data_IF_706748876190
#
_entry.id   IF_706748876190
#
_cell.length_a   1.000
_cell.length_b   1.000
_cell.length_c   1.000
_cell.angle_alpha   90.00
_cell.angle_beta   90.00
_cell.angle_gamma   90.00
#
_symmetry.space_group_name_H-M   'P 1'
#
loop_
_entity.id
_entity.type
_entity.pdbx_description
1 polymer ?
#
# COMPACT_ATOMS: atom_id res chain seq x y z
N UNK A 1 -14.33 19.10 19.77
CA UNK A 1 -14.51 18.82 18.50
C UNK A 1 -13.60 19.15 18.00
N UNK A 2 -12.95 18.04 17.44
CA UNK A 2 -11.69 17.99 16.23
C UNK A 2 -11.67 19.00 15.47
N UNK A 3 -10.78 19.84 14.83
CA UNK A 3 -10.54 20.66 14.08
C UNK A 3 -10.48 20.35 12.81
N UNK A 4 -11.24 20.94 11.16
CA UNK A 4 -10.75 20.32 10.44
C UNK A 4 -11.83 18.96 9.82
N UNK A 5 -11.36 18.47 8.56
CA UNK A 5 -11.95 17.63 7.75
C UNK A 5 -11.40 16.45 7.15
N UNK A 6 -11.72 15.29 7.26
CA UNK A 6 -11.35 13.87 6.30
C UNK A 6 -12.80 14.16 5.31
N UNK A 7 -12.18 14.11 3.91
CA UNK A 7 -13.12 14.03 2.67
C UNK A 7 -12.32 12.72 2.12
N UNK A 8 -13.96 11.77 1.93
CA UNK A 8 -13.57 10.63 1.37
C UNK A 8 -13.47 11.20 -0.36
N UNK A 9 -12.58 11.04 -1.13
CA UNK A 9 -11.87 11.49 -2.48
C UNK A 9 -11.93 10.40 -3.47
N UNK A 10 -11.97 9.19 -3.20
CA UNK A 10 -12.46 8.37 -3.66
C UNK A 10 -12.76 6.92 -2.90
N UNK A 11 -14.19 6.24 -3.33
CA UNK A 11 -15.09 4.78 -2.97
C UNK A 11 -16.16 4.48 -3.67
N UNK A 12 -15.66 2.91 -3.51
CA UNK A 12 -16.54 2.38 -4.39
C UNK A 12 -16.25 0.58 -3.78
N UNK A 13 -16.59 -0.28 -5.36
CA UNK A 13 -16.07 -1.77 -5.17
C UNK A 13 -15.81 -1.61 -6.98
N UNK A 14 -14.95 -2.93 -7.18
CA UNK A 14 -14.03 -2.56 -8.16
C UNK A 14 -13.40 -4.67 -8.15
N UNK A 15 -13.56 -4.72 -9.95
CA UNK A 15 -12.71 -5.97 -10.05
C UNK A 15 -10.84 -5.56 -9.86
N UNK A 16 -10.60 -5.64 -8.67
CA UNK A 16 -8.87 -5.35 -8.85
C UNK A 16 -8.62 -5.11 -7.35
N UNK A 17 -7.23 -4.82 -7.56
CA UNK A 17 -6.46 -4.47 -6.46
C UNK A 17 -5.60 -2.63 -5.84
N UNK A 18 -5.51 -2.82 -4.88
CA UNK A 18 -5.38 -1.14 -4.41
C UNK A 18 -3.45 -1.44 -3.87
N UNK A 19 -3.08 -0.81 -4.46
CA UNK A 19 -1.43 -0.45 -3.96
C UNK A 19 -1.45 0.85 -3.48
N UNK A 20 -0.56 0.74 -2.37
CA UNK A 20 -0.41 2.37 -1.81
C UNK A 20 0.87 2.57 -1.07
N UNK A 21 1.53 3.76 -1.07
CA UNK A 21 2.76 3.63 -0.53
C UNK A 21 2.95 4.88 0.28
N UNK A 22 3.82 5.51 1.33
CA UNK A 22 3.94 6.73 1.78
C UNK A 22 5.41 7.07 2.27
N UNK A 23 5.84 8.10 1.61
CA UNK A 23 7.05 8.43 2.50
C UNK A 23 6.64 10.13 3.36
N UNK A 24 6.63 9.22 4.98
CA UNK A 24 6.55 9.66 6.22
C UNK A 24 7.28 10.52 6.82
N UNK A 25 8.76 10.84 6.41
CA UNK A 25 9.79 11.51 7.01
C UNK A 25 9.49 13.07 6.48
N UNK A 26 9.03 13.70 7.27
CA UNK A 26 9.39 14.74 7.05
C UNK A 26 10.42 15.83 6.59
N UNK A 27 10.07 16.36 5.46
CA UNK A 27 11.39 17.34 4.68
C UNK A 27 11.01 19.03 4.83
N UNK A 28 11.92 19.46 4.74
CA UNK A 28 11.90 20.81 5.21
C UNK A 28 12.06 21.54 3.77
N UNK A 29 11.66 22.01 2.63
CA UNK A 29 11.62 22.80 1.40
C UNK A 29 12.03 24.03 1.84
N UNK A 30 13.05 24.69 1.20
CA UNK A 30 13.81 26.19 1.52
C UNK A 30 14.68 27.02 0.46
N UNK A 31 15.59 27.65 0.86
CA UNK A 31 16.05 28.00 -0.23
C UNK A 31 17.30 26.96 -0.10
N UNK A 32 17.49 26.45 1.08
CA UNK A 32 18.87 25.29 0.85
C UNK A 32 18.50 24.00 0.51
N UNK A 33 16.77 23.60 0.41
CA UNK A 33 16.77 22.27 -0.15
C UNK A 33 15.58 22.97 -0.69
N UNK A 34 15.71 22.74 -2.18
CA UNK A 34 14.48 23.13 -3.08
C UNK A 34 13.70 22.37 -3.92
N UNK A 35 14.14 21.53 -3.53
CA UNK A 35 13.80 20.34 -4.34
C UNK A 35 13.48 19.21 -3.60
N UNK A 36 12.55 18.26 -3.99
CA UNK A 36 12.21 16.93 -3.33
C UNK A 36 11.59 16.05 -4.24
N UNK A 37 12.01 15.11 -4.71
CA UNK A 37 11.93 13.98 -5.41
C UNK A 37 10.61 12.50 -5.03
N UNK A 38 9.74 12.25 -5.46
CA UNK A 38 8.94 11.13 -5.13
C UNK A 38 8.62 10.31 -6.04
N UNK A 39 9.17 9.16 -5.97
CA UNK A 39 9.09 7.84 -6.39
C UNK A 39 7.61 7.24 -6.48
N UNK A 40 7.18 6.96 -7.46
CA UNK A 40 6.03 5.88 -8.07
C UNK A 40 6.26 4.80 -9.04
N UNK A 41 5.96 3.52 -9.18
CA UNK A 41 6.71 2.59 -9.52
C UNK A 41 5.20 2.07 -9.89
N UNK A 42 4.86 1.90 -11.16
CA UNK A 42 3.41 1.52 -11.43
C UNK A 42 3.49 -0.22 -12.56
N UNK A 43 3.28 -1.14 -11.63
CA UNK A 43 3.78 -2.64 -12.70
C UNK A 43 2.99 -3.24 -13.55
N UNK A 44 1.51 -2.36 -13.65
CA UNK A 44 0.72 -2.86 -14.94
C UNK A 44 -0.28 -1.90 -15.34
N UNK A 45 -0.93 -1.46 -16.28
CA UNK A 45 -1.54 -0.44 -16.78
C UNK A 45 -2.83 -0.05 -15.75
N UNK A 46 -2.67 1.00 -14.92
CA UNK A 46 -3.52 1.21 -13.80
C UNK A 46 -4.40 2.37 -14.49
N UNK A 47 -5.80 1.34 -13.71
CA UNK A 47 -7.04 1.96 -13.66
C UNK A 47 -7.06 3.58 -13.75
N UNK A 48 -6.80 3.98 -12.26
CA UNK A 48 -6.72 5.05 -11.30
C UNK A 48 -5.71 5.32 -11.14
N UNK A 49 -4.63 6.21 -10.70
CA UNK A 49 -3.85 6.29 -9.71
C UNK A 49 -4.04 7.87 -9.17
N UNK A 50 -3.98 7.87 -7.76
CA UNK A 50 -3.83 9.38 -6.90
C UNK A 50 -2.34 9.67 -6.48
N UNK A 51 -1.92 10.85 -6.44
CA UNK A 51 -1.00 11.12 -5.09
C UNK A 51 -1.83 12.54 -4.64
N UNK A 52 -1.28 11.79 -3.37
CA UNK A 52 -1.76 12.92 -1.93
C UNK A 52 -0.48 12.81 -1.00
N UNK A 53 -0.23 14.27 -0.62
CA UNK A 53 0.80 14.51 0.18
C UNK A 53 0.22 15.98 0.90
N UNK A 54 1.22 16.23 2.52
CA UNK A 54 0.15 17.10 3.55
C UNK A 54 1.69 17.99 3.63
N UNK A 55 1.41 19.01 3.76
CA UNK A 55 2.24 19.88 4.29
C UNK A 55 1.79 20.79 5.38
N UNK A 56 2.82 21.41 6.03
CA UNK A 56 2.49 22.36 7.41
C UNK A 56 3.32 23.66 6.71
N UNK A 57 3.18 24.71 6.86
CA UNK A 57 3.55 26.12 6.72
C UNK A 57 3.24 27.34 7.71
N UNK A 58 3.90 28.32 7.60
CA UNK A 58 3.16 29.63 8.45
C UNK A 58 1.53 30.31 7.53
N UNK A 59 0.77 30.37 8.36
CA UNK A 59 -0.05 31.00 7.77
C UNK A 59 -0.49 31.80 6.56
N UNK A 60 0.59 33.06 6.88
CA UNK A 60 0.82 34.32 6.09
C UNK A 60 1.67 33.86 5.01
N UNK A 61 2.26 32.02 4.78
CA UNK A 61 3.02 32.24 3.68
C UNK A 61 2.44 31.21 2.51
N UNK A 62 2.01 31.65 1.39
CA UNK A 62 1.49 30.92 0.60
C UNK A 62 2.81 29.65 -0.33
N UNK A 63 1.95 28.74 -0.53
CA UNK A 63 3.80 27.61 -1.38
C UNK A 63 3.95 28.03 -2.53
N UNK A 64 4.98 28.93 -2.36
CA UNK A 64 5.07 29.10 -4.26
C UNK A 64 6.55 28.02 -4.61
N UNK A 65 5.44 27.13 -4.96
CA UNK A 65 6.30 25.74 -5.89
C UNK A 65 5.57 25.56 -7.28
N UNK A 66 6.01 24.80 -7.65
CA UNK A 66 5.72 23.72 -9.40
C UNK A 66 5.91 22.68 -8.81
N UNK A 67 5.03 21.57 -9.19
CA UNK A 67 4.76 20.38 -9.23
C UNK A 67 5.04 19.81 -10.28
N UNK A 68 5.73 18.19 -10.55
CA UNK A 68 6.10 17.90 -11.95
C UNK A 68 5.74 16.18 -11.46
N UNK A 69 5.16 15.84 -12.73
CA UNK A 69 5.13 14.89 -12.71
C UNK A 69 5.92 14.01 -14.22
N UNK A 70 7.00 13.41 -14.34
CA UNK A 70 7.57 12.91 -14.70
C UNK A 70 7.94 14.41 -15.77
N UNK A 71 7.98 14.87 -17.28
CA UNK A 71 8.01 15.22 -17.72
C UNK A 71 7.02 17.00 -17.92
N UNK A 72 5.39 16.69 -17.36
CA UNK A 72 4.55 17.32 -17.30
C UNK A 72 3.97 17.90 -15.87
N UNK A 73 3.85 19.29 -16.18
CA UNK A 73 3.61 20.52 -15.47
C UNK A 73 2.29 20.42 -14.58
N UNK A 74 1.86 20.02 -13.44
CA UNK A 74 0.49 19.82 -12.62
C UNK A 74 0.10 20.99 -12.58
N UNK A 75 0.74 22.50 -12.96
CA UNK A 75 -0.15 23.99 -12.69
C UNK A 75 -1.12 24.10 -12.57
N UNK A 76 -2.11 23.99 -11.28
CA UNK A 76 -3.63 24.70 -11.65
C UNK A 76 -4.82 23.69 -11.98
N UNK A 77 -4.96 22.72 -12.72
CA UNK A 77 -5.77 22.04 -13.19
C UNK A 77 -6.35 21.00 -12.42
N UNK A 78 -5.96 20.75 -11.42
CA UNK A 78 -6.45 19.50 -10.48
C UNK A 78 -6.48 19.79 -9.21
N UNK A 79 -7.54 20.06 -8.41
CA UNK A 79 -7.56 20.03 -7.63
C UNK A 79 -9.14 19.66 -6.32
N UNK A 80 -8.53 18.47 -4.91
CA UNK A 80 -8.93 19.42 -3.50
C UNK A 80 -7.50 19.71 -3.13
N UNK A 81 -7.65 21.16 -2.61
CA UNK A 81 -7.18 21.43 -1.10
C UNK A 81 -8.23 21.57 -0.09
N UNK A 82 -7.54 20.83 0.88
CA UNK A 82 -8.46 21.00 2.33
C UNK A 82 -6.73 21.59 2.91
N UNK A 83 -7.87 22.55 3.69
CA UNK A 83 -6.51 23.70 4.48
C UNK A 83 -7.38 23.26 6.40
N UNK A 84 -6.30 23.78 6.75
CA UNK A 84 -7.13 23.93 8.73
C UNK A 84 -6.10 24.90 8.98
N UNK A 85 -6.35 25.92 9.50
CA UNK A 85 -5.61 27.33 10.16
C UNK A 85 -5.25 26.29 11.70
N UNK A 86 -4.39 26.25 12.05
CA UNK A 86 -3.85 26.28 13.94
C UNK A 86 -3.01 27.27 14.46
N UNK A 87 -3.71 28.33 14.95
CA UNK A 87 -3.10 29.22 15.34
C UNK A 87 -2.45 30.34 14.55
N UNK A 88 -0.87 29.98 14.37
CA UNK A 88 0.25 30.46 13.34
C UNK A 88 0.89 29.76 12.30
N UNK A 89 -0.24 28.07 12.63
CA UNK A 89 0.40 27.34 10.88
C UNK A 89 -0.84 27.13 10.46
N UNK A 90 -0.90 26.87 9.16
CA UNK A 90 -1.97 26.26 8.13
C UNK A 90 -1.21 24.84 7.56
N UNK A 91 -1.96 23.72 7.76
CA UNK A 91 -1.54 22.85 7.50
C UNK A 91 -2.86 22.13 5.89
N UNK A 92 -2.14 21.99 4.87
CA UNK A 92 -3.22 21.54 3.62
C UNK A 92 -2.52 19.94 3.42
N UNK A 93 -4.07 19.58 3.04
CA UNK A 93 -3.53 18.08 2.20
C UNK A 93 -3.88 18.70 1.51
N UNK A 94 -3.51 18.10 0.13
CA UNK A 94 -3.26 18.08 -1.73
C UNK A 94 -3.51 16.82 -1.55
N UNK A 95 -4.50 16.51 -2.63
CA UNK A 95 -4.97 15.11 -3.50
C UNK A 95 -5.05 15.52 -5.04
N UNK A 96 -4.00 14.43 -5.76
CA UNK A 96 -4.03 15.02 -7.51
C UNK A 96 -4.68 13.73 -8.01
N UNK A 97 -5.37 13.39 -8.96
CA UNK A 97 -6.01 12.15 -9.68
C UNK A 97 -4.63 12.72 -11.24
N UNK A 98 -3.59 11.73 -11.29
CA UNK A 98 -2.58 11.53 -12.20
C UNK A 98 -2.86 10.34 -13.20
N UNK A 99 -4.04 9.72 -12.96
CA UNK A 99 -4.25 8.54 -13.68
C UNK A 99 -3.54 8.89 -15.48
N UNK A 100 -4.38 10.30 -15.68
CA UNK A 100 -3.84 10.09 -17.26
C UNK A 100 -2.33 10.99 -17.74
N UNK A 101 -1.35 11.29 -16.79
CA UNK A 101 -0.23 10.79 -16.69
C UNK A 101 0.70 9.92 -16.63
N UNK A 102 0.40 9.16 -15.69
CA UNK A 102 0.86 7.97 -15.17
C UNK A 102 1.85 7.06 -16.64
N UNK A 103 2.79 6.53 -16.39
CA UNK A 103 3.43 5.34 -17.58
C UNK A 103 3.82 4.34 -16.61
N UNK A 104 3.82 2.92 -17.49
CA UNK A 104 3.99 1.73 -16.63
C UNK A 104 6.18 2.32 -16.51
N UNK A 105 6.06 1.44 -15.53
CA UNK A 105 7.47 1.59 -14.85
C UNK A 105 7.39 2.42 -13.77
N UNK A 106 8.50 3.40 -13.76
CA UNK A 106 8.85 4.06 -13.07
C UNK A 106 8.77 5.85 -13.13
N UNK A 107 7.74 6.42 -12.36
CA UNK A 107 7.35 7.67 -12.33
C UNK A 107 7.55 8.19 -11.05
N UNK A 108 8.50 9.79 -12.00
CA UNK A 108 9.16 10.83 -10.69
C UNK A 108 8.34 12.00 -10.67
N UNK A 109 7.64 12.28 -9.58
CA UNK A 109 7.08 13.48 -8.74
C UNK A 109 7.71 14.49 -8.16
N UNK A 110 8.10 15.68 -8.78
CA UNK A 110 9.29 16.02 -7.96
C UNK A 110 8.58 17.69 -7.69
N UNK A 111 8.94 17.93 -6.85
CA UNK A 111 8.28 19.05 -6.06
C UNK A 111 9.31 20.43 -6.20
N UNK A 112 9.27 21.48 -7.09
CA UNK A 112 9.85 22.40 -6.81
C UNK A 112 9.77 23.67 -5.78
N UNK A 113 9.91 23.92 -4.86
CA UNK A 113 10.03 25.01 -4.08
C UNK A 113 10.79 26.07 -4.64
N UNK A 114 9.90 27.39 -4.59
CA UNK A 114 10.52 28.82 -5.10
C UNK A 114 10.89 30.20 -3.91
N UNK A 115 9.84 29.65 -3.04
CA UNK A 115 9.12 30.76 -1.82
C UNK A 115 10.92 30.46 -0.79
N UNK A 116 10.82 31.74 0.35
CA UNK A 116 11.80 31.82 1.28
C UNK A 116 11.97 31.52 2.02
N UNK A 117 10.30 31.34 2.57
CA UNK A 117 9.82 30.92 3.49
C UNK A 117 9.89 29.53 3.86
N UNK A 118 10.82 28.24 4.93
CA UNK A 118 10.31 27.53 4.98
C UNK A 118 8.94 27.13 5.49
N UNK A 119 8.40 25.72 3.96
CA UNK A 119 7.72 24.75 4.16
C UNK A 119 7.86 23.40 4.73
N UNK A 120 7.01 22.38 5.69
CA UNK A 120 7.65 21.40 5.55
C UNK A 120 6.68 20.35 4.82
N UNK A 121 7.17 19.44 3.90
CA UNK A 121 6.23 18.37 3.50
C UNK A 121 6.37 17.34 4.87
N UNK A 122 5.07 17.39 5.13
CA UNK A 122 5.22 16.19 6.24
C UNK A 122 4.81 14.70 5.96
N UNK A 123 4.35 14.49 4.55
CA UNK A 123 4.04 13.15 3.73
C UNK A 123 3.91 13.30 2.78
N UNK A 124 3.94 12.37 1.49
CA UNK A 124 3.45 11.94 0.44
C UNK A 124 3.24 10.67 0.40
N UNK A 125 2.79 10.10 -1.06
CA UNK A 125 1.96 8.85 -1.17
C UNK A 125 1.40 8.85 -2.67
N UNK A 126 0.85 7.67 -2.66
CA UNK A 126 0.32 7.45 -3.55
C UNK A 126 -0.93 5.98 -3.82
N UNK A 127 -1.52 6.07 -4.70
CA UNK A 127 -2.64 5.30 -4.16
C UNK A 127 -2.80 4.36 -5.80
N UNK A 128 -2.83 3.52 -6.40
CA UNK A 128 -2.51 2.63 -7.56
C UNK A 128 -3.76 1.57 -7.39
N UNK A 129 -4.64 1.99 -8.85
CA UNK A 129 -5.73 0.34 -8.84
C UNK A 129 -5.50 -0.25 -9.93
N UNK A 130 -5.51 -1.47 -9.86
CA UNK A 130 -4.92 -2.39 -10.37
C UNK A 130 -5.93 -3.54 -10.74
N UNK A 131 -7.11 -3.28 -11.84
CA UNK A 131 -7.94 -4.27 -12.57
C UNK A 131 -6.90 -6.05 -12.75
N UNK A 132 -7.89 -6.88 -11.73
CA UNK A 132 -7.82 -8.35 -11.75
C UNK A 132 -9.32 -8.86 -11.68
N UNK A 133 -9.54 -9.46 -12.68
CA UNK A 133 -10.76 -10.45 -12.59
C UNK A 133 -11.06 -10.81 -11.31
N UNK A 134 -12.47 -11.36 -11.45
CA UNK A 134 -12.79 -11.80 -9.69
C UNK A 134 -11.80 -10.99 -8.53
N UNK A 135 -10.82 -10.33 -8.70
CA UNK A 135 -10.42 -9.90 -6.93
C UNK A 135 -11.46 -8.69 -6.64
N UNK A 136 -12.62 -9.31 -6.06
CA UNK A 136 -13.86 -8.05 -5.29
C UNK A 136 -12.90 -7.55 -4.56
N UNK A 137 -13.30 -5.66 -4.82
CA UNK A 137 -12.28 -5.30 -3.50
C UNK A 137 -13.17 -3.90 -3.84
N UNK A 138 -13.40 -3.68 -2.39
CA UNK A 138 -14.57 -2.53 -1.51
C UNK A 138 -13.55 -1.42 -0.79
N UNK A 139 -13.60 -0.35 -1.28
CA UNK A 139 -12.59 0.65 -0.52
C UNK A 139 -13.46 1.83 -0.35
N UNK A 140 -12.68 2.67 0.86
CA UNK A 140 -13.29 3.83 0.93
C UNK A 140 -11.89 4.84 1.38
N UNK A 141 -11.07 5.95 0.27
CA UNK A 141 -10.33 5.93 1.02
C UNK A 141 -10.57 7.74 1.03
N UNK A 142 -10.09 8.07 2.20
CA UNK A 142 -10.43 9.61 2.83
C UNK A 142 -8.85 10.23 3.09
N UNK A 143 -8.52 11.65 2.53
CA UNK A 143 -7.59 12.50 3.09
C UNK A 143 -8.04 13.58 3.00
N UNK A 144 -7.18 14.31 4.15
CA UNK A 144 -7.36 15.07 4.76
C UNK A 144 -6.79 16.35 5.85
N UNK A 145 -7.49 16.85 6.88
CA UNK A 145 -6.72 17.05 7.82
C UNK A 145 -7.68 17.08 9.03
N UNK A 146 -7.68 16.22 9.88
CA UNK A 146 -8.26 16.27 11.27
C UNK A 146 -6.72 17.00 12.83
N UNK A 147 -7.54 17.77 13.12
CA UNK A 147 -6.53 18.18 14.28
C UNK A 147 -7.59 17.90 15.73
N UNK A 148 -6.80 16.78 16.36
CA UNK A 148 -6.99 16.57 17.72
C UNK A 148 -6.25 17.37 18.77
N UNK A 149 -7.11 17.63 19.34
CA UNK A 149 -6.91 18.45 20.70
C UNK A 149 -6.59 17.22 22.06
N UNK A 150 -6.33 17.63 23.45
CA UNK A 150 -6.69 16.68 23.90
C UNK A 150 -7.34 16.16 24.49
N UNK A 151 -7.99 15.24 25.14
CA UNK A 151 -9.28 15.13 25.60
C UNK A 151 -9.89 14.64 24.15
N UNK A 152 -9.63 14.82 23.01
CA UNK A 152 -10.70 14.58 21.77
C UNK A 152 -10.59 13.01 21.65
N UNK A 153 -11.84 12.44 20.62
CA UNK A 153 -11.47 11.34 19.94
C UNK A 153 -12.21 11.77 18.29
N UNK A 154 -12.06 10.58 17.76
CA UNK A 154 -12.36 10.43 16.29
C UNK A 154 -12.87 8.98 15.94
N UNK A 155 -14.15 8.75 15.43
CA UNK A 155 -13.95 7.43 15.09
C UNK A 155 -14.02 7.10 13.37
N UNK A 156 -13.21 6.00 13.07
CA UNK A 156 -13.38 5.42 11.87
C UNK A 156 -13.50 4.54 11.51
N UNK A 157 -14.53 3.87 10.23
CA UNK A 157 -14.94 2.75 9.85
C UNK A 157 -14.03 1.85 8.90
N UNK A 158 -13.56 0.70 10.17
CA UNK A 158 -12.73 -0.45 8.70
C UNK A 158 -13.73 -1.83 8.16
N UNK A 159 -13.47 -2.10 6.80
CA UNK A 159 -14.35 -2.87 6.25
C UNK A 159 -13.24 -4.54 6.38
N UNK A 160 -11.92 -3.90 6.76
CA UNK A 160 -11.19 -4.80 6.12
C UNK A 160 -9.75 -4.76 6.91
N UNK A 161 -8.92 -4.15 5.84
CA UNK A 161 -7.76 -3.07 5.91
C UNK A 161 -7.73 -2.15 6.08
N UNK A 162 -7.59 -1.85 7.41
CA UNK A 162 -7.15 -0.43 6.92
C UNK A 162 -5.79 0.33 7.44
N UNK A 163 -5.39 1.70 6.84
CA UNK A 163 -4.81 2.64 7.03
C UNK A 163 -4.75 3.75 7.18
N UNK A 164 -3.81 4.26 8.07
CA UNK A 164 -3.69 5.69 8.54
C UNK A 164 -2.42 6.61 8.76
N UNK A 165 -2.59 7.55 8.29
CA UNK A 165 -1.41 8.70 8.33
C UNK A 165 -1.65 9.55 9.65
N UNK A 166 -0.77 9.51 10.56
CA UNK A 166 -1.21 10.99 11.97
C UNK A 166 0.31 10.84 12.27
N UNK A 167 0.06 12.17 13.01
CA UNK A 167 0.95 12.90 13.56
C UNK A 167 0.81 13.25 15.21
N UNK A 168 1.85 13.04 16.13
CA UNK A 168 1.88 13.15 17.45
C UNK A 168 2.56 14.47 17.49
N UNK A 169 2.18 15.91 17.48
CA UNK A 169 3.01 17.41 17.57
C UNK A 169 3.43 16.99 19.31
N UNK A 170 2.77 16.81 20.25
CA UNK A 170 2.83 16.85 21.56
C UNK A 170 4.12 15.77 22.31
N UNK A 171 5.42 16.25 22.73
CA UNK A 171 6.37 15.63 23.60
C UNK A 171 5.56 14.70 25.00
N UNK A 172 4.49 15.37 25.26
CA UNK A 172 3.87 15.13 26.57
C UNK A 172 2.18 15.03 26.81
N UNK A 173 1.96 13.75 25.44
CA UNK A 173 0.86 13.88 24.90
C UNK A 173 1.14 12.34 23.88
N UNK A 174 -0.41 11.73 24.11
CA UNK A 174 0.10 10.41 23.75
C UNK A 174 -1.47 10.36 22.23
N UNK A 175 -0.98 9.79 21.26
CA UNK A 175 -1.79 9.71 20.20
C UNK A 175 -2.61 8.02 19.67
N UNK A 176 -3.38 7.40 20.58
CA UNK A 176 -4.00 6.11 20.59
C UNK A 176 -4.54 5.99 19.39
N UNK A 177 -4.54 5.11 18.20
CA UNK A 177 -5.15 4.57 17.50
C UNK A 177 -5.51 2.93 17.48
N UNK A 178 -6.94 2.93 18.10
CA UNK A 178 -7.14 1.46 19.22
C UNK A 178 -6.10 1.34 20.32
N UNK A 179 -5.33 0.19 19.97
CA UNK A 179 -4.60 -0.05 20.63
C UNK A 179 -2.95 0.39 20.07
N UNK A 180 -2.81 0.43 19.23
CA UNK A 180 -1.45 1.16 19.02
C UNK A 180 -1.21 2.85 19.54
N UNK A 181 0.13 2.86 19.77
CA UNK A 181 0.54 3.99 20.53
C UNK A 181 1.23 4.77 19.78
N UNK A 182 1.22 5.96 19.51
CA UNK A 182 2.01 6.81 18.83
C UNK A 182 2.93 7.91 19.97
N UNK A 183 4.22 7.52 20.02
CA UNK A 183 5.34 8.29 21.31
C UNK A 183 6.09 9.70 20.99
N UNK A 184 6.32 9.29 19.16
CA UNK A 184 7.10 9.71 18.82
C UNK A 184 6.68 11.52 18.34
N UNK A 185 7.56 12.15 18.90
CA UNK A 185 7.09 13.56 18.70
C UNK A 185 7.94 14.30 17.59
N UNK A 186 6.31 14.92 16.74
CA UNK A 186 6.75 15.83 15.64
C UNK A 186 6.91 14.91 14.61
N UNK A 187 6.70 13.81 14.58
CA UNK A 187 7.10 12.33 13.46
C UNK A 187 5.80 12.17 13.14
N UNK A 188 5.41 11.75 11.57
CA UNK A 188 4.39 11.29 10.98
C UNK A 188 4.56 9.61 10.98
N UNK A 189 3.49 8.84 11.40
CA UNK A 189 3.64 7.95 11.77
C UNK A 189 2.76 6.85 10.49
N UNK A 190 2.99 5.96 10.01
CA UNK A 190 2.12 5.19 9.32
C UNK A 190 1.43 4.11 9.50
N UNK A 191 0.53 3.40 10.07
CA UNK A 191 -0.55 2.70 11.14
C UNK A 191 -1.34 1.87 9.91
N UNK A 192 -0.87 0.24 9.90
CA UNK A 192 -1.70 -0.48 9.26
C UNK A 192 -2.15 -1.26 10.00
N UNK A 193 -3.78 -1.73 10.19
CA UNK A 193 -4.26 -2.74 10.84
C UNK A 193 -5.58 -3.53 10.06
N UNK A 194 -5.97 -4.57 10.80
CA UNK A 194 -7.40 -5.26 10.24
C UNK A 194 -8.00 -5.22 10.98
N UNK A 195 -8.94 -4.88 10.64
CA UNK A 195 -10.11 -4.88 11.52
C UNK A 195 -11.43 -4.76 10.78
N UNK A 196 -12.60 -5.44 11.70
CA UNK A 196 -14.14 -5.22 11.22
C UNK A 196 -14.73 -4.15 12.35
N UNK A 197 -15.52 -2.96 11.53
CA UNK A 197 -15.83 -1.99 12.36
C UNK A 197 -15.13 -1.11 12.99
N UNK A 198 -15.14 0.09 14.01
CA UNK A 198 -15.11 0.94 14.43
C UNK A 198 -13.45 0.67 14.66
N UNK A 199 -12.59 1.63 14.48
CA UNK A 199 -11.49 2.30 15.25
C UNK A 199 -11.68 3.19 15.25
N UNK A 200 -10.55 3.65 16.91
CA UNK A 200 -10.99 5.04 17.47
C UNK A 200 -9.73 5.59 17.39
N UNK A 201 -9.63 6.92 17.68
CA UNK A 201 -8.09 8.02 17.11
C UNK A 201 -8.80 8.62 18.33
N UNK A 202 -7.71 8.74 19.18
CA UNK A 202 -7.82 9.12 20.51
C UNK A 202 -6.79 9.95 20.77
N UNK A 203 -6.37 11.52 21.56
CA UNK A 203 -5.53 11.89 21.78
C UNK A 203 -5.43 12.46 23.31
N UNK A 204 -4.46 12.26 24.06
CA UNK A 204 -4.74 12.41 25.44
C UNK A 204 -3.45 13.05 25.80
N UNK A 205 -3.23 14.07 26.82
CA UNK A 205 -2.42 14.53 27.38
C UNK A 205 -2.61 15.17 29.01
N UNK A 206 -0.98 14.68 30.02
CA UNK A 206 -0.98 14.38 31.00
C UNK A 206 -1.50 15.55 31.71
N UNK A 207 -0.89 17.07 30.82
CA UNK A 207 -1.04 18.27 31.06
C UNK A 207 -2.18 18.91 30.16
N UNK A 208 -2.66 20.38 31.08
CA UNK A 208 -3.29 21.10 29.88
C UNK A 208 -2.28 21.89 28.84
N UNK A 209 -2.00 20.84 28.26
CA UNK A 209 -1.31 21.54 26.93
C UNK A 209 -1.70 21.48 25.73
N UNK A 210 -1.16 22.63 25.15
CA UNK A 210 -1.81 22.91 24.01
C UNK A 210 -1.40 22.09 22.74
N UNK A 211 -0.72 20.66 22.89
CA UNK A 211 -0.26 19.91 22.17
C UNK A 211 -1.60 19.04 21.71
N UNK A 212 -1.44 19.10 19.73
CA UNK A 212 -2.19 18.17 18.85
C UNK A 212 -1.73 17.08 18.38
N UNK A 213 -2.48 16.62 17.68
CA UNK A 213 -2.61 15.49 16.77
C UNK A 213 -3.08 15.55 15.73
N UNK A 214 -2.24 15.31 14.44
CA UNK A 214 -2.82 15.37 12.98
C UNK A 214 -3.33 14.24 12.80
N UNK A 215 -4.60 13.92 11.60
CA UNK A 215 -4.96 12.49 11.13
C UNK A 215 -4.81 13.28 9.43
N UNK A 216 -3.99 12.50 8.35
CA UNK A 216 -3.89 12.80 7.19
C UNK A 216 -4.71 12.24 6.08
N UNK A 217 -4.42 10.77 6.72
CA UNK A 217 -5.10 9.85 5.78
C UNK A 217 -5.91 8.96 6.22
N UNK A 218 -6.76 8.53 5.84
CA UNK A 218 -7.28 7.02 6.78
C UNK A 218 -8.10 6.26 5.27
N UNK A 219 -7.49 4.59 5.04
CA UNK A 219 -8.09 4.48 3.98
C UNK A 219 -8.89 2.97 4.87
N UNK A 220 -9.58 2.65 4.08
CA UNK A 220 -10.31 1.42 4.38
C UNK A 220 -10.89 0.45 3.20
N UNK A 221 -9.99 -1.03 2.99
CA UNK A 221 -10.35 -1.66 2.24
C UNK A 221 -10.54 -2.99 2.44
N UNK A 222 -11.27 -3.59 1.73
CA UNK A 222 -11.47 -5.20 2.33
C UNK A 222 -11.36 -5.98 0.45
N UNK A 223 -10.74 -7.18 0.93
CA UNK A 223 -10.33 -7.89 -0.84
C UNK A 223 -10.92 -9.32 -0.34
N UNK A 224 -12.07 -9.19 -1.30
CA UNK A 224 -12.39 -10.75 -1.47
C UNK A 224 -11.97 -11.40 -2.96
N UNK A 225 -10.50 -12.40 -2.12
CA UNK A 225 -9.87 -12.96 -3.34
C UNK A 225 -10.54 -14.55 -3.46
N UNK A 226 -10.74 -14.84 -4.95
CA UNK A 226 -11.07 -15.73 -5.21
C UNK A 226 -9.65 -17.06 -4.72
N UNK A 227 -10.26 -18.30 -4.62
CA UNK A 227 -9.41 -19.18 -3.47
C UNK A 227 -8.43 -19.60 -5.22
N UNK A 228 -7.63 -19.59 -4.59
CA UNK A 228 -6.23 -20.10 -5.41
C UNK A 228 -5.78 -21.43 -4.81
N UNK A 229 -6.06 -22.68 -5.94
CA UNK A 229 -5.98 -23.66 -5.43
C UNK A 229 -5.33 -24.59 -6.42
N UNK A 230 -3.94 -25.08 -5.61
CA UNK A 230 -3.24 -26.07 -6.66
C UNK A 230 -3.21 -27.33 -6.10
N UNK A 231 -3.48 -28.09 -7.04
CA UNK A 231 -3.61 -29.99 -6.35
C UNK A 231 -2.45 -30.20 -6.79
N UNK A 232 -1.52 -30.53 -5.99
CA UNK A 232 -0.30 -31.24 -6.04
C UNK A 232 -0.12 -32.99 -5.75
N UNK A 233 -0.08 -34.29 -6.85
CA UNK A 233 -0.08 -35.05 -6.89
C UNK A 233 1.31 -35.72 -6.84
N UNK A 234 2.26 -35.77 -6.65
CA UNK A 234 3.60 -36.47 -7.05
C UNK A 234 3.56 -38.16 -6.72
N UNK A 235 3.95 -39.05 -7.84
CA UNK A 235 4.41 -40.25 -7.97
C UNK A 235 5.73 -40.58 -8.07
N UNK A 236 6.41 -41.01 -7.27
CA UNK A 236 7.65 -41.92 -7.89
C UNK A 236 7.44 -43.19 -8.31
N UNK A 237 8.05 -43.48 -9.43
CA UNK A 237 8.47 -44.43 -10.18
C UNK A 237 9.76 -44.91 -10.72
N UNK A 238 10.34 -45.72 -9.53
CA UNK A 238 12.28 -46.25 -10.14
C UNK A 238 12.95 -44.66 -10.16
N UNK A 239 13.22 -44.25 -11.53
CA UNK A 239 14.35 -43.05 -11.43
C UNK A 239 14.16 -41.96 -11.88
N UNK A 240 12.27 -41.89 -11.74
CA UNK A 240 11.47 -40.38 -12.04
C UNK A 240 10.83 -40.25 -11.17
N UNK A 241 10.44 -38.68 -11.19
CA UNK A 241 9.26 -38.24 -10.08
C UNK A 241 8.64 -38.04 -11.49
N UNK A 242 7.14 -37.87 -11.64
CA UNK A 242 6.24 -37.68 -12.25
C UNK A 242 5.43 -36.82 -10.99
N UNK A 243 5.11 -35.70 -12.02
CA UNK A 243 4.42 -34.58 -10.52
C UNK A 243 3.56 -33.95 -11.83
N UNK A 244 1.93 -34.43 -10.89
CA UNK A 244 1.00 -33.98 -11.74
C UNK A 244 0.00 -32.74 -10.72
N UNK A 245 0.09 -31.71 -11.59
CA UNK A 245 -0.38 -30.50 -10.92
C UNK A 245 -2.02 -30.29 -11.80
N UNK A 246 -2.99 -29.93 -10.91
CA UNK A 246 -4.22 -29.67 -11.28
C UNK A 246 -4.37 -28.41 -10.95
N UNK A 247 -5.12 -27.11 -11.62
CA UNK A 247 -5.40 -26.18 -11.20
C UNK A 247 -7.10 -26.56 -10.59
N UNK A 248 -7.22 -26.68 -9.11
CA UNK A 248 -8.38 -26.30 -8.53
C UNK A 248 -8.97 -25.13 -8.27
N UNK A 249 -8.49 -24.25 -8.91
CA UNK A 249 -8.78 -22.46 -8.27
C UNK A 249 -10.34 -21.70 -8.78
N UNK A 250 -10.75 -21.24 -8.08
CA UNK A 250 -12.14 -20.53 -9.18
C UNK A 250 -11.37 -19.74 -10.02
N UNK A 251 -10.54 -19.64 -10.87
CA UNK A 251 -9.68 -18.54 -11.30
C UNK A 251 -8.55 -19.56 -12.44
N UNK A 252 -8.54 -18.82 -13.46
CA UNK A 252 -6.94 -19.06 -14.29
C UNK A 252 -6.23 -18.42 -13.56
N UNK A 253 -4.91 -18.92 -13.92
CA UNK A 253 -4.00 -18.26 -13.47
C UNK A 253 -2.61 -17.65 -14.36
N UNK A 254 -1.97 -16.80 -14.67
CA UNK A 254 -1.22 -15.87 -15.25
C UNK A 254 -0.05 -17.11 -15.56
N UNK A 255 0.23 -17.24 -14.14
CA UNK A 255 1.10 -18.33 -13.97
C UNK A 255 1.46 -19.94 -13.43
N UNK A 256 1.86 -20.20 -13.36
CA UNK A 256 2.46 -21.36 -12.14
C UNK A 256 3.74 -22.16 -12.46
N UNK A 257 4.22 -21.85 -11.34
CA UNK A 257 6.01 -22.15 -10.94
C UNK A 257 6.24 -23.28 -10.46
N UNK A 258 6.79 -24.56 -11.02
CA UNK A 258 7.04 -25.31 -10.27
C UNK A 258 8.44 -26.14 -9.97
N UNK A 259 8.99 -25.67 -8.48
CA UNK A 259 10.27 -26.10 -8.35
C UNK A 259 10.45 -27.21 -7.68
N UNK A 260 11.32 -28.32 -8.34
CA UNK A 260 11.47 -29.54 -7.16
C UNK A 260 13.04 -29.86 -6.70
N UNK A 261 13.16 -29.81 -5.58
CA UNK A 261 14.63 -29.54 -4.77
C UNK A 261 14.38 -31.44 -4.04
N UNK A 262 15.48 -31.35 -3.95
CA UNK A 262 16.01 -32.82 -3.42
C UNK A 262 17.27 -32.33 -2.43
N UNK A 263 17.23 -32.70 -1.08
CA UNK A 263 17.90 -32.37 -0.09
C UNK A 263 18.56 -30.84 -0.14
N UNK A 264 17.25 -30.07 -0.74
CA UNK A 264 17.46 -28.64 -0.93
C UNK A 264 17.82 -27.95 -1.90
N UNK A 265 18.36 -28.62 -2.84
CA UNK A 265 18.90 -28.37 -3.96
C UNK A 265 17.99 -28.93 -5.04
N UNK A 266 18.10 -27.45 -6.08
CA UNK A 266 16.94 -27.52 -7.03
C UNK A 266 17.41 -28.51 -8.25
N UNK A 267 16.24 -29.23 -8.45
CA UNK A 267 16.53 -30.53 -9.69
C UNK A 267 15.47 -30.65 -10.46
N UNK A 268 14.83 -29.73 -10.52
CA UNK A 268 14.19 -29.26 -11.65
C UNK A 268 13.35 -27.61 -11.50
N UNK A 269 13.13 -26.76 -12.61
CA UNK A 269 12.19 -25.88 -12.41
C UNK A 269 11.54 -25.52 -13.82
N UNK A 270 10.06 -25.36 -13.81
CA UNK A 270 9.49 -25.40 -14.79
C UNK A 270 8.67 -24.01 -14.80
N UNK A 271 7.71 -23.43 -15.61
CA UNK A 271 6.93 -22.78 -15.34
C UNK A 271 5.80 -22.71 -16.97
N UNK A 272 4.96 -22.37 -16.63
CA UNK A 272 3.73 -22.95 -17.18
C UNK A 272 2.79 -21.44 -17.01
N UNK A 273 2.29 -20.62 -18.66
CA UNK A 273 1.64 -19.85 -18.37
C UNK A 273 0.37 -19.40 -18.89
N UNK A 274 -0.75 -19.01 -18.34
CA UNK A 274 -2.27 -19.16 -19.11
C UNK A 274 -2.84 -20.21 -18.53
N UNK A 275 -2.44 -20.84 -17.18
CA UNK A 275 -3.20 -21.82 -16.79
C UNK A 275 -4.89 -21.91 -16.78
N UNK A 276 -5.16 -22.66 -17.29
CA UNK A 276 -6.71 -22.77 -16.68
C UNK A 276 -7.46 -23.18 -15.64
N UNK A 277 -9.01 -22.94 -15.31
CA UNK A 277 -9.31 -23.85 -14.47
C UNK A 277 -9.34 -25.67 -14.87
N UNK A 278 -9.08 -26.20 -14.00
CA UNK A 278 -9.32 -27.60 -14.32
C UNK A 278 -7.94 -28.02 -15.22
N UNK A 279 -6.81 -27.28 -15.25
CA UNK A 279 -6.03 -27.50 -16.11
C UNK A 279 -4.97 -28.88 -15.29
N UNK A 280 -4.81 -29.58 -15.91
CA UNK A 280 -3.87 -30.46 -15.85
C UNK A 280 -2.40 -30.28 -16.28
N UNK A 281 -1.12 -30.20 -15.40
CA UNK A 281 0.33 -29.55 -16.03
C UNK A 281 1.19 -31.07 -15.52
N UNK A 282 2.04 -31.98 -16.74
CA UNK A 282 2.69 -33.14 -16.38
C UNK A 282 4.12 -32.97 -16.10
N UNK A 283 4.68 -32.70 -15.23
CA UNK A 283 6.54 -32.87 -14.84
C UNK A 283 6.67 -34.41 -14.36
N UNK A 284 7.55 -35.13 -15.16
CA UNK A 284 8.91 -35.73 -15.39
C UNK A 284 9.81 -35.34 -14.87
N UNK A 285 10.48 -35.63 -13.74
CA UNK A 285 11.86 -35.11 -13.01
C UNK A 285 12.73 -36.62 -12.76
N UNK A 286 13.97 -36.80 -13.91
CA UNK A 286 15.05 -37.34 -13.34
C UNK A 286 15.54 -37.42 -11.91
N UNK A 287 15.22 -38.17 -11.26
CA UNK A 287 15.58 -38.73 -10.03
C UNK A 287 17.75 -39.09 -9.83
N UNK A 288 18.17 -38.55 -8.75
CA UNK A 288 19.69 -39.06 -8.64
C UNK A 288 19.39 -40.65 -8.31
N UNK A 289 20.99 -40.69 -8.68
CA UNK A 289 20.69 -42.61 -8.57
C UNK A 289 20.80 -42.95 -7.29
N UNK A 290 21.47 -42.07 -6.65
CA UNK A 290 21.46 -42.73 -4.75
C UNK A 290 20.21 -41.88 -4.06
N UNK A 291 19.03 -42.97 -4.19
CA UNK A 291 17.90 -42.25 -3.86
C UNK A 291 17.27 -41.88 -2.65
N UNK A 292 18.52 -41.79 -1.83
CA UNK A 292 18.01 -41.43 0.01
C UNK A 292 18.02 -39.78 -0.17
N UNK A 293 16.64 -40.00 0.19
CA UNK A 293 16.73 -37.91 0.47
C UNK A 293 15.04 -37.39 1.04
N UNK A 294 15.06 -36.19 1.19
CA UNK A 294 14.05 -35.60 0.96
C UNK A 294 14.08 -34.64 -0.37
N UNK A 295 12.26 -34.62 -0.85
CA UNK A 295 11.97 -34.65 -2.07
C UNK A 295 11.21 -33.08 -1.98
N UNK A 296 11.32 -32.13 -2.21
CA UNK A 296 10.23 -31.00 -1.64
C UNK A 296 9.70 -30.66 -2.99
N UNK A 297 8.45 -30.74 -3.30
CA UNK A 297 7.95 -30.04 -4.80
C UNK A 297 7.10 -29.02 -4.17
N UNK A 298 7.40 -27.80 -4.61
CA UNK A 298 7.15 -26.14 -4.37
C UNK A 298 5.89 -25.80 -5.86
N UNK A 299 4.95 -26.03 -5.58
CA UNK A 299 4.19 -24.85 -6.86
C UNK A 299 3.44 -23.87 -6.19
N UNK A 300 3.84 -22.97 -7.17
CA UNK A 300 3.56 -21.51 -6.74
C UNK A 300 2.65 -21.04 -7.93
N UNK A 301 1.36 -20.81 -7.64
CA UNK A 301 0.14 -20.26 -8.43
C UNK A 301 0.36 -18.46 -8.56
N UNK A 302 0.21 -18.29 -9.49
CA UNK A 302 -0.10 -16.41 -9.53
C UNK A 302 -0.90 -15.97 -10.01
N UNK A 303 -1.28 -14.97 -9.76
CA UNK A 303 -2.65 -14.40 -10.76
C UNK A 303 -2.35 -12.75 -10.02
N UNK A 304 -2.35 -12.10 -10.99
CA UNK A 304 -2.04 -10.64 -11.06
C UNK A 304 -1.29 -10.06 -9.85
N UNK A 305 -0.09 -11.10 -9.72
CA UNK A 305 1.18 -10.50 -8.66
C UNK A 305 0.57 -10.74 -7.60
N UNK A 306 -0.17 -11.78 -7.20
CA UNK A 306 -0.56 -12.33 -5.82
C UNK A 306 -0.42 -13.70 -6.02
N UNK A 307 0.49 -14.20 -4.95
CA UNK A 307 1.01 -15.47 -5.20
C UNK A 307 0.66 -16.51 -4.18
N UNK A 308 0.59 -17.67 -4.26
CA UNK A 308 0.07 -18.87 -3.04
C UNK A 308 0.97 -19.93 -3.39
N UNK A 309 1.53 -20.77 -2.25
CA UNK A 309 2.46 -21.10 -2.43
C UNK A 309 1.97 -22.83 -2.02
N UNK A 310 2.22 -23.92 -2.82
CA UNK A 310 1.74 -25.43 -2.28
C UNK A 310 2.80 -25.95 -2.40
N UNK A 311 3.18 -26.42 -1.36
CA UNK A 311 4.43 -27.80 -0.89
C UNK A 311 4.13 -28.85 -0.72
N UNK A 312 4.67 -29.59 -1.06
CA UNK A 312 4.77 -31.48 -0.74
C UNK A 312 5.79 -31.70 -0.62
N UNK A 313 5.94 -32.60 0.30
CA UNK A 313 7.30 -32.90 1.08
C UNK A 313 7.00 -34.69 0.68
N UNK A 314 8.48 -35.71 0.09
CA UNK A 314 8.24 -36.92 0.17
C UNK A 314 9.73 -37.13 0.31
N UNK A 315 9.59 -38.58 1.32
CA UNK A 315 10.57 -39.50 1.62
C UNK A 315 10.81 -40.44 0.72
N UNK A 316 12.50 -40.52 -0.15
CA UNK A 316 12.64 -41.97 -0.96
C UNK A 316 13.71 -42.35 -0.34
#
# INVERSE_FOLDING_TARGET
>A
MPIGNMVTFDKGSFDGTIDYDFFTTSTKLSTSLKEFTYVINVDSKPEKVYIIFNIERDKNVEPKWRLWLNDFSLTKEFRPNIEVENGSRKISSIIYDISPLVKLGRNEFLITYKGIHEISLDSIGHVVFYRAEKFETKYDLMAGILVLKPGEEMKFNCYGECHLIAKNVGKNARLFVDSYLITSENEVEEITMRKQGDIYVRYMSESNSRSLAYIYNFYSINYKIPSIILNVDPKVDKDSLNVIITNLSEIELDKVIVNVLFNGLSISYKMFNDVKISDTLDIKVGLPLNKKGNLVIRAVGIKSGFRKTFDKSLTI
#
